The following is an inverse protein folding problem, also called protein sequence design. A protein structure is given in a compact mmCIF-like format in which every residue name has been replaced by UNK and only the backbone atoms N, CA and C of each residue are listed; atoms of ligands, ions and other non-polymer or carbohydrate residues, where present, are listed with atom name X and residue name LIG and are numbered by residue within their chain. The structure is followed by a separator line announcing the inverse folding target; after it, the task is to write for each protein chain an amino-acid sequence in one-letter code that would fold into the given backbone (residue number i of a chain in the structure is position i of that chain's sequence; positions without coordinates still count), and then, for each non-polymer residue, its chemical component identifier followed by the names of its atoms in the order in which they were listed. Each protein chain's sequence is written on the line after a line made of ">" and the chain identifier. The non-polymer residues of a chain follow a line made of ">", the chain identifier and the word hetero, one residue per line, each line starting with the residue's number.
data_IF_061054950330
#
_entry.id   IF_061054950330
#
_cell.length_a   1.000
_cell.length_b   1.000
_cell.length_c   1.000
_cell.angle_alpha   90.00
_cell.angle_beta   90.00
_cell.angle_gamma   90.00
#
_symmetry.space_group_name_H-M   'P 1'
#
loop_
_entity.id
_entity.type
_entity.pdbx_description
1 polymer ?
#
# COMPACT_ATOMS: atom_id res chain seq x y z
N UNK A 1 1.14 -20.08 -18.43
CA UNK A 1 2.96 -20.69 -19.74
C UNK A 1 3.55 -19.07 -18.93
N UNK A 2 4.73 -19.24 -18.58
CA UNK A 2 5.67 -17.52 -17.98
C UNK A 2 6.32 -17.06 -19.37
N UNK A 3 5.52 -16.03 -19.07
CA UNK A 3 5.57 -15.27 -20.08
C UNK A 3 7.25 -14.59 -19.78
N UNK A 4 8.13 -14.70 -20.85
CA UNK A 4 9.29 -14.09 -21.13
C UNK A 4 9.80 -13.25 -21.68
N UNK A 5 10.23 -11.87 -21.27
CA UNK A 5 10.47 -10.52 -21.85
C UNK A 5 11.93 -10.78 -22.56
N UNK A 6 12.47 -10.50 -23.21
CA UNK A 6 14.14 -10.33 -23.69
C UNK A 6 14.68 -9.03 -23.58
N UNK A 7 15.59 -9.08 -22.72
CA UNK A 7 15.82 -7.86 -21.87
C UNK A 7 17.57 -7.34 -23.51
N UNK A 8 18.19 -7.97 -23.87
CA UNK A 8 19.25 -7.93 -25.04
C UNK A 8 19.89 -9.04 -24.80
N UNK A 9 21.22 -8.80 -25.63
CA UNK A 9 22.41 -9.65 -25.49
C UNK A 9 23.26 -9.28 -24.25
N UNK A 10 23.73 -10.61 -24.32
CA UNK A 10 24.33 -10.97 -22.83
C UNK A 10 25.90 -10.04 -22.99
N UNK A 11 26.06 -10.29 -24.22
CA UNK A 11 27.26 -9.09 -24.00
C UNK A 11 27.23 -7.77 -23.85
N UNK A 12 25.98 -7.29 -23.73
CA UNK A 12 25.81 -5.86 -23.70
C UNK A 12 26.43 -5.51 -22.22
N UNK A 13 26.24 -6.49 -21.07
CA UNK A 13 26.67 -6.07 -19.78
C UNK A 13 28.05 -7.47 -19.59
N UNK A 14 28.55 -6.36 -19.88
CA UNK A 14 30.42 -7.28 -19.64
C UNK A 14 30.63 -8.02 -18.37
N UNK A 15 31.45 -8.97 -17.87
CA UNK A 15 31.73 -9.44 -16.65
C UNK A 15 32.09 -8.82 -15.76
N UNK A 16 31.52 -8.75 -14.28
CA UNK A 16 32.16 -7.56 -13.33
C UNK A 16 31.32 -6.15 -13.70
N UNK A 17 30.37 -6.08 -14.58
CA UNK A 17 29.31 -5.12 -15.04
C UNK A 17 28.07 -4.69 -14.44
N UNK A 18 27.12 -3.74 -14.82
CA UNK A 18 25.54 -3.73 -14.38
C UNK A 18 25.00 -2.47 -15.25
N UNK A 19 23.61 -3.41 -15.52
CA UNK A 19 23.17 -2.30 -16.85
C UNK A 19 21.46 -2.38 -16.54
N UNK A 20 21.05 -1.19 -16.29
CA UNK A 20 19.90 -0.86 -16.02
C UNK A 20 18.72 -0.82 -17.36
N UNK A 21 17.68 -1.60 -16.83
CA UNK A 21 16.84 -2.02 -18.13
C UNK A 21 15.33 -0.85 -17.22
N UNK A 22 14.17 -0.61 -18.53
CA UNK A 22 13.11 -0.10 -17.63
C UNK A 22 12.35 -0.88 -18.71
N UNK A 23 10.98 -1.59 -17.89
CA UNK A 23 9.77 -2.18 -18.10
C UNK A 23 8.63 -1.76 -17.85
N UNK A 24 7.71 -1.34 -18.28
CA UNK A 24 6.70 -0.90 -18.13
C UNK A 24 6.81 0.31 -16.87
N UNK A 25 7.76 0.80 -16.44
CA UNK A 25 7.87 1.84 -15.93
C UNK A 25 8.72 1.41 -14.69
N UNK A 26 8.99 -0.02 -14.33
CA UNK A 26 9.74 -0.37 -13.22
C UNK A 26 11.02 -0.05 -13.97
N UNK A 27 12.06 0.40 -13.57
CA UNK A 27 13.64 0.16 -13.11
C UNK A 27 14.79 -1.14 -12.95
N UNK A 28 14.61 -1.53 -13.57
CA UNK A 28 15.60 -3.12 -13.37
C UNK A 28 17.26 -3.03 -13.21
N UNK A 29 17.59 -2.91 -11.91
CA UNK A 29 19.26 -3.11 -12.51
C UNK A 29 19.29 -4.55 -12.50
N UNK A 30 20.64 -4.70 -13.49
CA UNK A 30 20.75 -6.13 -13.74
C UNK A 30 22.33 -6.11 -13.60
N UNK A 31 22.57 -6.97 -12.79
CA UNK A 31 24.16 -7.14 -12.48
C UNK A 31 24.85 -8.43 -13.07
N UNK A 32 25.87 -8.70 -13.24
CA UNK A 32 26.85 -9.61 -14.20
C UNK A 32 27.85 -9.67 -13.19
N UNK A 33 27.83 -10.58 -12.50
CA UNK A 33 28.80 -11.01 -11.08
C UNK A 33 29.60 -12.29 -11.40
N UNK A 34 30.68 -12.42 -11.51
CA UNK A 34 31.82 -12.95 -11.55
C UNK A 34 32.59 -13.61 -10.65
N UNK A 35 32.59 -14.56 -10.66
CA UNK A 35 33.56 -15.69 -8.84
C UNK A 35 35.18 -15.69 -10.07
N UNK A 36 35.90 -15.90 -9.44
CA UNK A 36 37.26 -16.51 -9.42
C UNK A 36 37.09 -17.75 -9.94
N UNK A 37 37.50 -18.60 -11.10
CA UNK A 37 37.11 -19.48 -11.77
C UNK A 37 35.56 -20.12 -12.10
N UNK A 38 34.78 -19.40 -12.08
CA UNK A 38 33.29 -19.59 -12.44
C UNK A 38 32.93 -19.07 -13.43
N UNK A 39 31.79 -19.55 -14.35
CA UNK A 39 31.31 -18.57 -15.06
C UNK A 39 30.18 -17.37 -14.54
N UNK A 40 30.12 -16.38 -14.75
CA UNK A 40 29.52 -15.06 -14.74
C UNK A 40 28.32 -15.53 -14.48
N UNK A 41 27.19 -14.81 -13.50
CA UNK A 41 26.02 -15.18 -13.25
C UNK A 41 24.95 -13.65 -13.35
N UNK A 42 23.89 -13.72 -13.85
CA UNK A 42 23.35 -12.45 -14.16
C UNK A 42 22.11 -12.47 -12.77
N UNK A 43 22.35 -11.79 -12.12
CA UNK A 43 20.91 -11.25 -10.91
C UNK A 43 19.99 -9.90 -11.53
N UNK A 44 19.31 -10.01 -11.32
CA UNK A 44 18.11 -8.55 -11.46
C UNK A 44 17.26 -8.37 -10.31
N UNK A 45 17.53 -7.33 -9.90
CA UNK A 45 16.85 -6.03 -8.85
C UNK A 45 15.89 -5.32 -9.23
N UNK A 46 14.85 -4.89 -8.56
CA UNK A 46 14.22 -3.61 -8.36
C UNK A 46 15.35 -2.22 -8.14
N UNK A 47 15.34 -1.58 -9.06
CA UNK A 47 16.17 -0.41 -9.18
C UNK A 47 16.15 0.40 -7.43
N UNK A 48 14.93 0.65 -7.60
CA UNK A 48 14.83 1.37 -6.00
C UNK A 48 15.19 0.49 -4.80
N UNK A 49 15.82 1.67 -3.69
CA UNK A 49 16.47 0.64 -2.68
C UNK A 49 15.01 0.52 -1.41
N UNK A 50 14.29 -1.07 -0.85
CA UNK A 50 13.67 -0.53 0.04
C UNK A 50 13.62 0.36 0.85
N UNK A 51 14.14 1.19 1.09
CA UNK A 51 14.04 1.79 2.61
C UNK A 51 13.28 3.39 1.99
N UNK A 52 14.10 3.56 1.23
CA UNK A 52 13.80 5.24 0.88
C UNK A 52 13.95 5.44 -1.14
N UNK A 53 13.73 4.60 -1.97
CA UNK A 53 13.85 4.76 -3.09
C UNK A 53 15.45 5.01 -3.39
N UNK A 54 16.08 5.09 -3.32
CA UNK A 54 17.84 5.44 -3.90
C UNK A 54 17.99 4.18 -5.17
N UNK A 55 18.83 5.05 -6.11
CA UNK A 55 18.89 4.10 -6.74
C UNK A 55 20.49 3.01 -6.69
N UNK A 56 19.97 2.20 -6.79
CA UNK A 56 20.82 0.90 -6.29
C UNK A 56 22.09 0.71 -7.59
N UNK A 57 21.48 0.55 -8.56
CA UNK A 57 22.79 0.84 -9.72
C UNK A 57 23.82 1.67 -9.41
N UNK A 58 23.44 2.84 -8.63
CA UNK A 58 24.62 3.66 -8.37
C UNK A 58 25.66 2.77 -7.23
N UNK A 59 25.20 2.27 -6.44
CA UNK A 59 25.57 1.44 -5.36
C UNK A 59 26.98 1.18 -5.47
N UNK A 60 28.11 1.39 -4.70
CA UNK A 60 29.08 0.33 -4.37
C UNK A 60 29.40 -0.99 -4.35
N UNK A 61 30.13 -1.98 -4.32
CA UNK A 61 29.88 -3.13 -3.88
C UNK A 61 30.78 -4.08 -4.80
N UNK A 62 31.09 -5.57 -4.10
CA UNK A 62 31.80 -6.74 -4.72
C UNK A 62 31.23 -7.56 -4.78
N UNK A 63 31.44 -8.35 -5.84
CA UNK A 63 30.82 -10.14 -5.74
C UNK A 63 28.81 -9.41 -6.23
N UNK A 64 28.61 -10.26 -5.26
CA UNK A 64 27.13 -10.06 -5.08
C UNK A 64 26.52 -9.01 -4.41
N UNK A 65 27.20 -8.05 -3.72
CA UNK A 65 26.97 -7.10 -2.97
C UNK A 65 26.80 -6.08 -3.80
N UNK A 66 25.75 -5.33 -2.63
CA UNK A 66 25.84 -3.61 -3.44
C UNK A 66 25.32 -2.85 -2.26
N UNK A 67 26.45 -2.06 -2.22
CA UNK A 67 25.59 -0.96 -1.28
C UNK A 67 24.52 0.59 -1.53
N UNK A 68 23.74 0.61 -0.85
CA UNK A 68 23.03 1.71 -0.78
C UNK A 68 23.27 3.37 -1.04
N UNK A 69 23.33 4.03 -1.72
CA UNK A 69 24.32 5.32 -2.11
C UNK A 69 23.97 6.27 -1.04
N UNK A 70 22.46 6.24 -0.35
CA UNK A 70 21.84 6.84 0.26
C UNK A 70 22.21 6.69 2.11
N UNK A 71 22.03 5.76 2.54
CA UNK A 71 22.14 5.36 3.81
C UNK A 71 23.11 4.11 3.85
N UNK A 72 24.02 3.73 2.81
CA UNK A 72 25.17 2.73 2.99
C UNK A 72 24.75 0.89 3.52
N UNK A 73 23.42 0.80 3.36
CA UNK A 73 22.75 -0.71 3.74
C UNK A 73 23.32 -1.44 2.84
N UNK A 74 24.48 -2.28 2.41
CA UNK A 74 24.32 -3.75 2.13
C UNK A 74 23.58 -4.63 1.77
N UNK A 75 23.22 -4.67 0.99
CA UNK A 75 22.11 -6.29 -0.17
C UNK A 75 22.70 -6.70 -0.68
N UNK A 76 22.59 -8.40 -0.44
CA UNK A 76 23.03 -9.55 -1.67
C UNK A 76 22.01 -9.53 -2.65
N UNK A 77 22.49 -9.24 -3.89
CA UNK A 77 21.73 -9.32 -5.03
C UNK A 77 20.96 -11.28 -5.29
N UNK A 78 22.34 -11.61 -4.82
CA UNK A 78 21.74 -13.26 -5.39
C UNK A 78 20.86 -13.89 -4.37
N UNK A 79 20.44 -13.26 -3.12
CA UNK A 79 19.41 -14.00 -2.24
C UNK A 79 18.25 -12.88 -2.54
N UNK A 80 18.91 -12.25 -2.28
CA UNK A 80 18.09 -10.52 -1.97
C UNK A 80 17.62 -9.97 -0.83
N UNK A 81 18.82 -10.76 -0.02
CA UNK A 81 18.67 -10.17 1.82
C UNK A 81 19.35 -8.86 1.72
N UNK A 82 18.69 -8.08 2.61
CA UNK A 82 19.70 -6.39 3.35
C UNK A 82 20.28 -7.02 4.44
N UNK A 83 21.53 -7.28 4.28
CA UNK A 83 22.44 -7.61 5.74
C UNK A 83 22.62 -6.82 6.71
N UNK A 84 22.31 -5.77 6.50
CA UNK A 84 22.10 -5.20 7.59
C UNK A 84 20.85 -4.83 8.42
N UNK A 85 19.58 -5.14 7.55
CA UNK A 85 18.21 -5.59 8.17
C UNK A 85 17.55 -6.12 7.13
N UNK A 86 17.41 -7.21 8.15
CA UNK A 86 16.97 -8.17 7.15
C UNK A 86 15.42 -8.24 6.76
N UNK A 87 14.69 -7.27 7.77
CA UNK A 87 13.10 -6.88 7.03
C UNK A 87 13.14 -5.87 6.09
N UNK A 88 13.95 -5.62 5.33
CA UNK A 88 13.87 -4.89 4.13
C UNK A 88 14.10 -5.38 2.50
N UNK A 89 14.50 -6.69 2.56
CA UNK A 89 14.76 -7.56 1.50
C UNK A 89 14.41 -7.14 0.15
N UNK A 90 15.05 -6.82 -0.81
CA UNK A 90 14.99 -6.74 -2.35
C UNK A 90 13.73 -7.45 -2.88
N UNK A 91 12.88 -6.83 -3.50
CA UNK A 91 12.55 -7.19 -4.84
C UNK A 91 13.55 -8.02 -6.22
N UNK A 92 13.28 -9.27 -6.11
CA UNK A 92 14.49 -9.84 -7.34
C UNK A 92 13.43 -10.08 -8.35
N UNK A 93 14.08 -10.40 -9.26
CA UNK A 93 13.33 -10.21 -10.97
C UNK A 93 14.07 -11.99 -11.44
N UNK A 94 13.19 -12.87 -11.74
CA UNK A 94 13.85 -13.93 -12.46
C UNK A 94 14.55 -13.92 -13.81
N UNK A 95 15.44 -14.37 -13.71
CA UNK A 95 16.56 -14.42 -15.29
C UNK A 95 16.15 -15.73 -16.02
N UNK A 96 16.52 -16.08 -16.97
CA UNK A 96 16.72 -17.18 -18.04
C UNK A 96 17.69 -16.58 -19.22
N UNK A 97 19.02 -17.04 -19.53
CA UNK A 97 19.62 -17.27 -20.67
C UNK A 97 19.45 -18.07 -21.49
N UNK A 98 18.65 -17.81 -23.03
CA UNK A 98 18.72 -18.81 -24.13
C UNK A 98 20.02 -18.54 -25.26
N UNK A 99 20.96 -19.09 -25.30
CA UNK A 99 22.05 -18.55 -26.10
C UNK A 99 22.33 -17.48 -25.33
N UNK A 100 22.86 -16.51 -26.79
CA UNK A 100 23.26 -15.26 -26.08
C UNK A 100 22.13 -14.02 -25.72
N UNK A 101 20.66 -14.49 -25.84
CA UNK A 101 19.41 -13.52 -25.16
C UNK A 101 19.39 -13.69 -23.60
N UNK A 102 19.43 -12.83 -23.19
CA UNK A 102 18.77 -12.48 -21.54
C UNK A 102 17.18 -12.32 -21.50
N UNK A 103 16.85 -13.39 -20.88
CA UNK A 103 15.22 -13.01 -20.61
C UNK A 103 14.97 -12.93 -19.44
N UNK A 104 13.95 -12.35 -19.22
CA UNK A 104 13.58 -12.00 -17.69
C UNK A 104 11.91 -12.51 -17.23
N UNK A 105 11.72 -13.10 -16.33
CA UNK A 105 10.12 -13.27 -16.22
C UNK A 105 9.20 -12.16 -16.59
N UNK A 106 8.48 -12.35 -17.30
CA UNK A 106 7.23 -11.29 -17.35
C UNK A 106 5.98 -11.65 -16.60
N UNK A 107 6.21 -12.28 -15.82
CA UNK A 107 4.90 -12.77 -14.85
C UNK A 107 4.84 -11.81 -13.20
N UNK A 108 6.40 -11.24 -13.33
CA UNK A 108 6.49 -9.92 -12.53
C UNK A 108 6.32 -8.77 -12.68
N UNK A 109 6.25 -8.16 -14.05
CA UNK A 109 5.53 -7.11 -15.17
C UNK A 109 4.06 -7.50 -15.63
N UNK A 110 3.61 -8.37 -15.52
CA UNK A 110 2.34 -8.57 -15.55
C UNK A 110 1.65 -6.84 -14.73
N UNK A 111 0.73 -6.38 -16.26
CA UNK A 111 0.00 -5.04 -16.38
C UNK A 111 -0.99 -5.53 -14.98
N UNK A 112 -0.64 -4.69 -13.89
CA UNK A 112 -1.74 -4.29 -13.07
C UNK A 112 -3.04 -4.29 -13.74
N UNK A 113 -3.64 -5.07 -14.30
CA UNK A 113 -4.82 -5.07 -15.06
C UNK A 113 -5.49 -3.47 -14.75
N UNK A 114 -5.18 -2.90 -16.15
CA UNK A 114 -5.87 -1.71 -16.04
C UNK A 114 -7.22 -1.12 -15.06
N UNK A 115 -7.29 -1.14 -13.33
CA UNK A 115 -8.29 -0.63 -12.10
C UNK A 115 -9.00 0.24 -12.87
N UNK A 116 -10.38 -0.26 -13.12
CA UNK A 116 -10.98 1.38 -13.60
C UNK A 116 -11.45 1.95 -11.88
N UNK A 117 -10.64 2.52 -12.14
CA UNK A 117 -10.73 3.62 -10.79
C UNK A 117 -12.16 4.72 -11.14
N UNK A 118 -12.69 4.54 -9.83
CA UNK A 118 -13.97 5.81 -9.38
C UNK A 118 -13.61 6.62 -8.54
N UNK A 119 -13.66 7.68 -8.41
CA UNK A 119 -13.61 8.83 -7.31
C UNK A 119 -14.55 8.45 -6.36
N UNK A 120 -14.65 8.17 -5.65
CA UNK A 120 -15.86 8.17 -4.03
C UNK A 120 -15.61 8.90 -2.93
N UNK A 121 -16.85 9.00 -2.96
CA UNK A 121 -17.05 9.71 -1.51
C UNK A 121 -17.40 8.94 -0.47
N UNK A 122 -16.71 8.79 0.67
CA UNK A 122 -16.68 7.50 1.72
C UNK A 122 -16.92 8.25 2.95
N UNK A 123 -17.04 7.19 4.20
CA UNK A 123 -17.50 7.93 5.74
C UNK A 123 -18.26 9.21 5.88
N UNK A 124 -18.73 9.23 7.29
CA UNK A 124 -19.13 10.59 7.65
C UNK A 124 -18.30 11.34 7.99
N UNK A 125 -17.12 11.79 8.05
CA UNK A 125 -16.23 12.67 7.32
C UNK A 125 -16.16 12.92 6.02
N UNK A 126 -16.62 12.42 4.83
CA UNK A 126 -17.09 12.74 3.27
C UNK A 126 -15.52 12.76 2.91
N UNK A 127 -14.75 11.82 2.99
CA UNK A 127 -13.27 11.62 2.38
C UNK A 127 -13.35 11.90 0.97
N UNK A 128 -12.96 11.98 0.01
CA UNK A 128 -13.17 11.71 -1.44
C UNK A 128 -11.81 11.16 -1.93
N UNK A 129 -11.40 9.96 -2.37
CA UNK A 129 -10.04 8.91 -2.88
C UNK A 129 -10.22 7.97 -3.87
N UNK A 130 -9.89 7.65 -4.85
CA UNK A 130 -10.11 6.81 -5.73
C UNK A 130 -10.32 5.08 -5.46
N UNK A 131 -11.04 4.61 -5.78
CA UNK A 131 -11.14 2.71 -5.40
C UNK A 131 -11.21 2.46 -6.65
N UNK A 132 -10.90 0.98 -6.41
CA UNK A 132 -10.35 -0.19 -7.99
C UNK A 132 -11.65 -0.66 -8.00
N UNK A 133 -11.83 -1.38 -9.12
CA UNK A 133 -13.07 -2.42 -9.31
C UNK A 133 -12.64 -3.06 -10.33
N UNK A 134 -12.74 -4.71 -9.78
CA UNK A 134 -12.40 -5.68 -11.02
C UNK A 134 -13.04 -6.15 -11.68
N UNK A 135 -14.60 -5.66 -11.17
CA UNK A 135 -16.04 -5.63 -11.97
C UNK A 135 -15.87 -5.02 -13.68
N UNK A 136 -16.61 -5.51 -14.58
CA UNK A 136 -17.19 -4.77 -15.67
C UNK A 136 -18.07 -4.14 -15.51
N UNK A 137 -18.50 -3.29 -14.55
CA UNK A 137 -20.18 -3.15 -14.40
C UNK A 137 -19.47 -1.37 -13.74
N UNK A 138 -20.21 -0.77 -14.96
CA UNK A 138 -19.97 0.76 -14.92
C UNK A 138 -20.90 1.24 -13.89
N UNK A 139 -20.39 2.11 -12.05
CA UNK A 139 -20.99 2.84 -11.75
C UNK A 139 -21.21 4.58 -12.30
N UNK A 140 -22.26 4.69 -11.86
CA UNK A 140 -22.77 6.57 -12.62
C UNK A 140 -23.01 7.14 -11.20
N UNK A 141 -22.31 8.27 -11.54
CA UNK A 141 -22.37 9.30 -10.95
C UNK A 141 -24.27 9.14 -9.49
N UNK A 142 -23.32 8.88 -7.89
CA UNK A 142 -24.23 8.77 -7.06
C UNK A 142 -25.05 7.65 -6.91
N UNK A 143 -24.42 6.65 -7.56
CA UNK A 143 -24.69 5.40 -7.09
C UNK A 143 -23.82 5.10 -5.63
N UNK A 144 -24.48 4.44 -5.08
CA UNK A 144 -23.96 4.00 -3.80
C UNK A 144 -23.61 2.76 -4.06
N UNK A 145 -22.25 2.20 -2.79
CA UNK A 145 -21.57 1.24 -3.47
C UNK A 145 -21.00 0.69 -1.78
N UNK A 146 -20.62 -0.70 -1.77
CA UNK A 146 -19.74 -1.08 -1.00
C UNK A 146 -18.15 -1.48 -1.26
N UNK A 147 -17.77 -0.63 -0.29
CA UNK A 147 -16.18 -0.42 -0.69
C UNK A 147 -15.64 -1.74 0.84
N UNK A 148 -14.32 -1.71 0.02
CA UNK A 148 -13.36 -2.63 1.10
C UNK A 148 -12.37 -1.31 1.28
N UNK A 149 -12.11 -0.96 2.69
CA UNK A 149 -11.22 0.28 2.85
C UNK A 149 -9.82 -0.63 3.82
N UNK A 150 -9.24 -0.33 4.48
CA UNK A 150 -8.17 -0.18 5.16
C UNK A 150 -8.61 -0.55 7.17
N UNK A 151 -10.06 0.17 7.24
CA UNK A 151 -10.52 0.56 8.48
C UNK A 151 -11.54 -0.77 8.36
N UNK A 152 -12.58 -0.81 7.20
CA UNK A 152 -13.24 -2.32 7.33
C UNK A 152 -13.97 -2.23 5.87
N UNK A 153 -15.61 -2.32 5.85
CA UNK A 153 -16.30 -2.19 5.13
C UNK A 153 -17.09 -1.87 5.26
N UNK A 154 -17.73 -0.37 4.00
CA UNK A 154 -18.08 1.26 4.41
C UNK A 154 -18.94 0.96 3.06
N UNK A 155 -19.78 2.27 3.12
CA UNK A 155 -21.02 2.71 2.33
C UNK A 155 -20.02 3.47 1.48
N UNK A 156 -19.50 3.46 0.00
CA UNK A 156 -19.15 4.51 -0.85
C UNK A 156 -20.69 5.05 -1.39
N UNK A 157 -20.28 6.64 -2.17
CA UNK A 157 -21.12 7.51 -2.99
C UNK A 157 -20.37 7.64 -4.22
N UNK A 158 -20.50 7.16 -5.68
CA UNK A 158 -19.86 7.61 -6.87
C UNK A 158 -19.89 8.79 -7.29
N UNK A 159 -18.70 9.58 -7.22
CA UNK A 159 -18.43 10.49 -7.22
C UNK A 159 -18.15 11.08 -9.23
N UNK A 160 -17.50 10.24 -10.02
CA UNK A 160 -16.66 10.30 -11.35
C UNK A 160 -16.65 8.77 -11.66
N UNK A 161 -17.03 8.67 -12.67
CA UNK A 161 -16.19 7.29 -13.42
C UNK A 161 -15.33 7.88 -14.18
N UNK A 162 -13.98 8.10 -13.75
CA UNK A 162 -12.95 8.83 -14.92
C UNK A 162 -12.19 7.39 -15.01
N UNK A 163 -12.64 7.15 -16.49
CA UNK A 163 -12.19 5.72 -17.49
C UNK A 163 -10.50 6.55 -17.73
N UNK A 164 -9.44 6.46 -16.80
CA UNK A 164 -8.62 6.63 -16.88
C UNK A 164 -7.28 6.17 -16.25
N UNK A 165 -6.57 4.58 -16.51
CA UNK A 165 -6.06 3.88 -15.18
C UNK A 165 -4.76 5.02 -15.26
N UNK A 166 -4.84 5.81 -14.47
CA UNK A 166 -3.90 6.42 -13.99
C UNK A 166 -3.01 5.14 -13.02
N UNK A 167 -2.01 4.67 -13.98
CA UNK A 167 -0.85 3.91 -13.60
C UNK A 167 -0.07 4.19 -12.13
N UNK A 168 -0.12 5.53 -11.82
CA UNK A 168 0.99 5.98 -10.90
C UNK A 168 -0.05 6.11 -9.30
N UNK A 169 -1.40 6.24 -9.33
CA UNK A 169 -2.31 5.84 -8.09
C UNK A 169 -2.51 5.25 -7.65
N UNK A 170 -2.36 4.65 -6.40
CA UNK A 170 -2.80 3.59 -5.34
C UNK A 170 -3.77 3.67 -4.84
N UNK A 171 -5.26 2.68 -5.21
CA UNK A 171 -6.49 2.92 -4.61
C UNK A 171 -6.08 3.01 -3.35
N UNK A 172 -7.47 4.29 -2.58
CA UNK A 172 -7.70 3.64 -1.17
C UNK A 172 -8.29 2.64 -0.95
N UNK A 173 -8.66 2.03 -1.76
CA UNK A 173 -9.53 0.48 -1.68
C UNK A 173 -10.18 0.03 -2.72
N UNK A 174 -11.15 -0.90 -2.66
CA UNK A 174 -11.61 -1.41 -3.65
C UNK A 174 -13.51 -1.44 -3.64
N UNK A 175 -14.16 -1.15 -5.14
CA UNK A 175 -15.00 -1.32 -4.44
C UNK A 175 -15.93 -2.96 -5.01
N UNK A 176 -16.15 -3.18 -3.98
CA UNK A 176 -17.04 -4.87 -3.88
C UNK A 176 -17.98 -5.10 -4.56
N UNK A 177 -19.17 -4.16 -4.51
CA UNK A 177 -20.19 -4.32 -4.87
C UNK A 177 -21.60 -2.77 -5.03
N UNK A 178 -22.36 -3.29 -5.69
CA UNK A 178 -23.35 -1.96 -5.68
C UNK A 178 -24.62 -2.17 -4.16
N UNK A 179 -24.44 -0.97 -3.84
CA UNK A 179 -25.06 -1.12 -2.41
C UNK A 179 -26.73 -1.10 -3.34
N UNK A 180 -27.52 -2.03 -1.73
CA UNK A 180 -28.70 -2.24 -2.66
C UNK A 180 -29.87 -2.26 -1.58
N UNK A 181 -31.00 -2.29 -1.76
CA UNK A 181 -32.02 -1.97 -0.56
C UNK A 181 -32.19 -3.05 0.46
N UNK A 182 -31.22 -3.94 0.65
CA UNK A 182 -31.10 -5.13 1.93
C UNK A 182 -29.82 -4.29 2.46
N UNK A 183 -29.12 -3.70 2.27
CA UNK A 183 -28.12 -3.38 2.82
C UNK A 183 -28.23 -1.68 3.85
N UNK A 184 -29.23 -0.97 2.89
CA UNK A 184 -30.32 -0.35 4.00
C UNK A 184 -30.82 -0.47 5.34
N UNK A 185 -31.06 -1.46 5.16
CA UNK A 185 -31.72 -2.43 6.51
C UNK A 185 -30.61 -2.82 7.48
N UNK A 186 -29.20 -3.14 7.01
CA UNK A 186 -28.28 -3.22 7.94
C UNK A 186 -27.65 -2.32 8.11
N UNK A 187 -27.80 -0.77 7.73
CA UNK A 187 -27.27 0.40 8.40
C UNK A 187 -27.25 0.36 9.90
N UNK A 188 -26.43 0.95 10.61
CA UNK A 188 -26.61 0.94 11.91
C UNK A 188 -27.58 2.18 12.23
N UNK A 189 -28.82 1.84 13.31
CA UNK A 189 -29.91 2.42 13.39
C UNK A 189 -29.86 3.52 14.41
N UNK A 190 -30.62 4.01 14.85
CA UNK A 190 -30.92 5.41 15.57
C UNK A 190 -30.54 5.46 16.78
N UNK A 191 -30.41 4.10 17.63
CA UNK A 191 -30.15 3.35 18.93
C UNK A 191 -29.10 3.97 19.28
N UNK A 192 -28.19 4.60 19.16
CA UNK A 192 -26.89 5.19 17.95
C UNK A 192 -25.33 4.19 18.92
N UNK A 193 -24.91 3.13 18.98
CA UNK A 193 -24.04 2.82 19.03
C UNK A 193 -22.51 3.59 19.03
N UNK A 194 -22.88 4.61 17.83
CA UNK A 194 -21.83 6.19 18.38
C UNK A 194 -21.89 6.86 18.94
N UNK A 195 -23.30 6.89 19.54
CA UNK A 195 -23.53 8.28 20.65
C UNK A 195 -23.43 7.54 22.14
N UNK A 196 -23.52 5.98 21.87
CA UNK A 196 -23.02 5.68 23.27
C UNK A 196 -21.13 5.24 23.20
N UNK A 197 -20.92 4.94 22.24
CA UNK A 197 -19.10 4.70 22.43
C UNK A 197 -19.06 6.11 22.18
N UNK A 198 -19.30 7.08 21.70
CA UNK A 198 -18.23 8.62 21.68
C UNK A 198 -18.64 9.36 23.18
N UNK A 199 -19.55 9.11 23.65
CA UNK A 199 -20.10 9.78 24.93
C UNK A 199 -19.57 9.09 26.37
N UNK A 200 -18.75 7.65 26.41
CA UNK A 200 -17.84 6.88 27.34
C UNK A 200 -16.52 7.23 26.96
N UNK A 201 -16.13 7.59 25.87
CA UNK A 201 -14.47 7.93 24.88
C UNK A 201 -14.50 9.09 25.73
N UNK A 202 -15.47 10.87 25.59
CA UNK A 202 -15.15 11.27 25.95
C UNK A 202 -15.20 11.47 27.88
N UNK A 203 -16.05 10.86 28.45
CA UNK A 203 -16.48 10.81 29.59
C UNK A 203 -14.80 10.22 30.20
N UNK A 204 -13.93 9.10 29.46
CA UNK A 204 -12.55 8.63 30.10
C UNK A 204 -11.34 9.91 29.88
N UNK A 205 -11.45 10.33 28.68
CA UNK A 205 -10.77 11.42 28.11
C UNK A 205 -10.83 12.70 29.13
N UNK A 206 -12.18 13.16 29.77
CA UNK A 206 -12.03 14.19 30.99
C UNK A 206 -11.58 13.53 32.14
N UNK A 207 -11.86 12.30 32.92
CA UNK A 207 -11.67 11.62 34.10
C UNK A 207 -9.71 11.67 33.97
N UNK A 208 -9.73 11.13 33.08
CA UNK A 208 -8.20 11.27 32.85
C UNK A 208 -7.04 12.84 32.18
N UNK A 209 -7.75 13.36 32.23
CA UNK A 209 -7.09 14.68 31.60
C UNK A 209 -6.56 15.05 30.64
N UNK A 210 -6.51 14.14 29.63
CA UNK A 210 -6.30 13.80 28.48
C UNK A 210 -6.34 14.81 27.29
N UNK A 211 -5.23 15.03 26.31
CA UNK A 211 -5.32 16.24 25.82
C UNK A 211 -5.77 15.95 24.46
N UNK A 212 -6.71 15.21 24.05
CA UNK A 212 -7.40 14.47 22.94
C UNK A 212 -9.01 15.06 22.61
N UNK A 213 -9.55 15.60 21.96
CA UNK A 213 -11.09 15.70 21.47
C UNK A 213 -11.40 15.15 20.40
N UNK A 214 -12.20 14.37 20.80
CA UNK A 214 -13.66 13.88 20.21
C UNK A 214 -14.52 14.59 19.41
N UNK A 215 -14.26 14.19 18.32
CA UNK A 215 -14.95 15.21 17.31
C UNK A 215 -16.27 13.79 16.29
N UNK A 216 -16.22 13.35 16.53
CA UNK A 216 -17.30 12.25 15.78
C UNK A 216 -17.39 10.82 15.97
N UNK A 217 -17.90 9.50 16.08
CA UNK A 217 -18.14 8.16 15.92
C UNK A 217 -18.86 7.85 14.66
N UNK A 218 -18.09 6.50 14.24
CA UNK A 218 -19.14 6.28 12.77
C UNK A 218 -18.75 4.30 13.34
N UNK A 219 -19.73 3.90 13.24
CA UNK A 219 -19.65 2.53 12.88
C UNK A 219 -19.73 2.28 11.73
N UNK A 220 -19.09 1.42 11.20
CA UNK A 220 -18.52 1.02 9.66
C UNK A 220 -19.57 0.01 9.45
N UNK A 221 -19.65 -0.34 8.17
CA UNK A 221 -21.18 -1.03 7.30
C UNK A 221 -20.84 -2.79 7.76
N UNK A 222 -19.71 -2.97 7.81
CA UNK A 222 -19.26 -4.13 8.51
C UNK A 222 -19.53 -4.64 10.05
N UNK A 223 -20.22 -3.67 10.51
CA UNK A 223 -20.80 -3.94 12.07
C UNK A 223 -19.82 -4.32 12.91
N UNK A 224 -18.44 -4.29 12.75
CA UNK A 224 -17.65 -5.00 13.44
C UNK A 224 -16.56 -4.08 13.70
N UNK A 225 -16.69 -2.64 13.20
CA UNK A 225 -15.43 -2.12 13.53
C UNK A 225 -16.09 -0.56 13.79
N UNK A 226 -15.44 -0.13 14.95
CA UNK A 226 -15.82 1.53 15.28
C UNK A 226 -15.14 3.02 15.35
N UNK A 227 -15.12 3.68 14.58
CA UNK A 227 -14.10 4.71 14.57
C UNK A 227 -14.14 5.90 15.11
N UNK A 228 -13.41 6.33 16.26
CA UNK A 228 -13.38 7.60 16.81
C UNK A 228 -12.66 8.65 16.16
N UNK A 229 -13.23 9.57 15.83
CA UNK A 229 -12.46 10.92 15.48
C UNK A 229 -12.00 12.20 16.56
N UNK A 230 -10.90 12.12 15.93
CA UNK A 230 -10.47 13.23 17.02
C UNK A 230 -9.46 14.10 15.89
N UNK A 231 -9.17 15.65 17.20
CA UNK A 231 -8.28 16.54 16.65
C UNK A 231 -6.77 16.23 16.68
N UNK A 232 -6.21 16.77 15.82
CA UNK A 232 -4.30 16.82 16.22
C UNK A 232 -4.07 15.53 16.17
N UNK A 233 -2.41 15.13 16.29
CA UNK A 233 -1.59 14.31 16.43
C UNK A 233 -1.73 13.13 16.90
N UNK A 234 -0.98 11.85 16.16
CA UNK A 234 -1.12 10.53 17.21
C UNK A 234 -1.07 10.67 18.61
N UNK A 235 -1.75 9.73 19.87
CA UNK A 235 -1.26 10.48 20.78
C UNK A 235 -1.61 8.50 21.44
N UNK A 236 -0.14 8.05 21.63
CA UNK A 236 -0.04 6.81 22.93
C UNK A 236 -1.29 6.33 23.44
N UNK A 237 -1.68 7.54 23.93
CA UNK A 237 -2.51 7.10 25.40
C UNK A 237 -4.06 6.85 24.76
N UNK A 238 -3.93 7.30 23.42
CA UNK A 238 -5.45 6.55 22.45
C UNK A 238 -5.51 5.37 22.33
N UNK A 239 -4.28 4.62 22.23
CA UNK A 239 -4.51 3.18 22.19
C UNK A 239 -4.45 2.38 23.41
N UNK A 240 -4.46 2.91 24.43
CA UNK A 240 -4.91 2.36 25.88
C UNK A 240 -6.23 2.33 25.80
N UNK A 241 -6.66 3.42 25.57
CA UNK A 241 -8.13 3.77 25.59
C UNK A 241 -9.11 3.06 24.51
N UNK A 242 -8.38 2.77 23.45
CA UNK A 242 -9.02 1.74 22.92
C UNK A 242 -8.70 0.51 23.26
N UNK A 243 -7.86 -0.10 23.60
CA UNK A 243 -7.92 -1.51 24.38
C UNK A 243 -8.98 -1.13 26.02
N UNK A 244 -9.23 -0.47 26.27
CA UNK A 244 -10.54 -0.79 27.23
C UNK A 244 -11.55 -0.28 27.22
N UNK A 245 -12.22 0.73 25.44
CA UNK A 245 -13.14 0.59 24.99
C UNK A 245 -13.55 -1.18 24.02
N UNK A 246 -12.54 -1.47 23.78
CA UNK A 246 -12.62 -2.96 22.82
C UNK A 246 -12.90 -4.18 23.84
N UNK A 247 -12.57 -3.67 25.57
CA UNK A 247 -12.84 -4.65 26.39
C UNK A 247 -14.12 -4.75 26.94
N UNK A 248 -15.16 -2.92 26.70
CA UNK A 248 -16.24 -3.27 27.10
C UNK A 248 -17.41 -3.77 25.64
N UNK A 249 -16.94 -3.08 24.95
CA UNK A 249 -17.55 -3.63 23.47
C UNK A 249 -17.44 -4.63 22.70
N UNK A 250 -18.14 -5.40 22.03
CA UNK A 250 -17.89 -6.67 21.30
C UNK A 250 -17.35 -6.11 19.75
N UNK A 251 -16.98 -4.72 19.25
CA UNK A 251 -16.57 -3.82 18.45
C UNK A 251 -15.30 -4.04 18.45
N UNK A 252 -14.41 -4.02 17.16
CA UNK A 252 -13.45 -3.62 16.99
C UNK A 252 -12.89 -1.80 17.21
N UNK A 253 -12.93 -0.86 18.48
CA UNK A 253 -12.73 0.21 18.68
C UNK A 253 -11.19 0.75 17.85
N UNK A 254 -11.23 1.71 16.67
CA UNK A 254 -10.14 1.91 16.85
C UNK A 254 -10.08 3.73 16.28
N UNK A 255 -8.97 4.65 16.60
CA UNK A 255 -9.34 5.94 16.57
C UNK A 255 -8.50 6.57 15.10
N UNK A 256 -8.67 7.41 14.67
CA UNK A 256 -8.66 8.10 13.50
C UNK A 256 -8.35 9.87 13.31
N UNK A 257 -6.97 10.06 13.69
CA UNK A 257 -7.23 12.00 13.25
C UNK A 257 -7.54 12.08 11.98
N UNK A 258 -8.41 13.89 12.11
CA UNK A 258 -9.40 13.91 11.24
C UNK A 258 -8.59 15.08 9.71
N UNK A 259 -7.43 15.07 10.67
CA UNK A 259 -6.59 16.09 9.22
C UNK A 259 -5.87 14.87 8.36
N UNK A 260 -5.71 13.76 8.88
CA UNK A 260 -5.82 12.80 7.81
C UNK A 260 -6.48 11.93 7.02
N UNK A 261 -6.07 11.78 5.81
CA UNK A 261 -6.85 10.61 5.11
C UNK A 261 -6.81 9.11 5.61
N UNK A 262 -7.64 8.23 5.52
CA UNK A 262 -6.49 7.13 5.66
C UNK A 262 -6.07 6.35 5.13
N UNK A 263 -5.36 5.43 5.39
CA UNK A 263 -4.12 4.80 4.62
C UNK A 263 -4.69 4.07 3.65
N UNK A 264 -4.57 3.76 2.27
CA UNK A 264 -4.86 3.03 1.01
C UNK A 264 -4.57 1.30 1.49
N UNK A 265 -6.14 0.85 1.40
CA UNK A 265 -5.83 -1.03 1.42
C UNK A 265 -4.75 -1.92 0.66
N UNK A 266 -3.99 -2.61 1.39
CA UNK A 266 -2.89 -2.77 0.84
C UNK A 266 -1.33 -2.22 0.69
N UNK A 267 -1.39 -1.48 1.11
CA UNK A 267 -0.09 -1.01 1.68
C UNK A 267 0.52 -0.99 2.67
N UNK A 268 1.19 -2.03 3.52
CA UNK A 268 2.04 -2.20 4.23
C UNK A 268 3.32 -1.33 3.83
N UNK A 269 3.68 -0.29 4.07
CA UNK A 269 4.68 0.86 3.29
C UNK A 269 4.36 2.04 4.00
N UNK A 270 5.58 2.25 4.25
CA UNK A 270 5.99 3.52 5.23
C UNK A 270 5.47 5.26 4.67
N UNK A 271 4.88 5.54 5.43
CA UNK A 271 3.83 7.15 5.03
C UNK A 271 5.02 7.81 3.82
N UNK A 272 4.04 8.38 3.26
CA UNK A 272 4.10 9.92 2.33
C UNK A 272 4.10 11.15 2.79
N UNK A 273 5.21 11.35 3.87
CA UNK A 273 5.14 13.01 4.08
C UNK A 273 5.52 13.70 3.19
N UNK A 274 4.58 14.06 2.42
CA UNK A 274 4.66 15.61 1.58
C UNK A 274 4.61 16.84 2.76
N UNK A 275 5.73 17.63 2.46
CA UNK A 275 6.12 18.89 3.01
C UNK A 275 6.61 18.89 4.28
N UNK A 276 7.54 19.64 3.86
CA UNK A 276 8.31 21.03 5.01
C UNK A 276 9.32 22.04 4.14
N UNK A 277 9.30 22.67 3.66
CA UNK A 277 10.16 23.48 3.19
C UNK A 277 11.43 23.64 2.58
#
# INVERSE_FOLDING_TARGET
>A
MTNWIPLGDVSEIKPGSRKLYTLHGTEIAVFHVTEPEQPGTFYAIDNACPHQGATLIEGEGCGTEVNCPLHDWTFDVASGECLDFPEFPLTRFELKQESDLLLINGDAFAEAEALNLFLVRYSVMGWVDHFATDAETNYHHRDRVILQTSRGEEVGEILSSFTQPDKNKTPAGTILREFTPLDQEQLPGQGDVNTQVFRDCQQLIQERGMPAEIIDCEQLFDQQTVVLYYLGSRLPALEILAQELNARYPWRIVFHPVDEAPAASGCSSGGCGCDQK
#
